data_IF_113499895641
#
_entry.id   IF_113499895641
#
_cell.length_a   1.000
_cell.length_b   1.000
_cell.length_c   1.000
_cell.angle_alpha   90.00
_cell.angle_beta   90.00
_cell.angle_gamma   90.00
#
_symmetry.space_group_name_H-M   'P 1'
#
loop_
_entity.id
_entity.type
_entity.pdbx_description
1 polymer ?
#
# COMPACT_ATOMS: atom_id res chain seq x y z
N UNK A 1 -11.96 20.79 4.62
CA UNK A 1 -11.29 20.25 5.99
C UNK A 1 -12.07 19.42 6.90
N UNK A 2 -11.55 17.64 6.66
CA UNK A 2 -12.39 16.81 7.62
C UNK A 2 -11.73 16.75 9.22
N UNK A 3 -13.11 16.65 10.40
CA UNK A 3 -13.33 16.57 11.25
C UNK A 3 -12.35 15.61 11.52
N UNK A 4 -11.36 15.76 12.78
CA UNK A 4 -10.70 14.76 13.69
C UNK A 4 -9.52 13.78 12.49
N UNK A 5 -9.13 14.56 11.39
CA UNK A 5 -8.01 13.73 10.94
C UNK A 5 -6.62 15.17 10.18
N UNK A 6 -5.78 13.80 11.54
CA UNK A 6 -4.66 15.29 11.56
C UNK A 6 -3.64 14.11 10.85
N UNK A 7 -2.47 14.91 10.56
CA UNK A 7 -1.43 14.49 10.12
C UNK A 7 -0.13 14.95 10.21
N UNK A 8 1.14 14.42 10.94
CA UNK A 8 2.49 14.84 11.65
C UNK A 8 3.07 15.45 10.36
N UNK A 9 4.19 16.31 10.78
CA UNK A 9 5.05 16.74 9.99
C UNK A 9 6.17 15.57 9.95
N UNK A 10 7.07 15.84 8.66
CA UNK A 10 7.68 14.35 8.26
C UNK A 10 8.68 14.24 8.51
N UNK A 11 8.88 12.95 8.75
CA UNK A 11 9.71 12.71 10.09
C UNK A 11 10.90 12.10 9.42
N UNK A 12 11.55 10.96 10.11
CA UNK A 12 13.00 10.31 9.92
C UNK A 12 13.48 9.60 11.20
N UNK A 13 13.99 8.76 10.51
CA UNK A 13 14.29 7.41 11.49
C UNK A 13 13.06 6.85 12.22
N UNK A 14 13.39 5.61 12.55
CA UNK A 14 12.50 4.27 13.25
C UNK A 14 11.48 5.49 14.52
N UNK A 15 10.29 5.44 14.45
CA UNK A 15 9.23 6.51 15.56
C UNK A 15 9.96 5.64 16.91
N UNK A 16 9.71 6.23 17.57
CA UNK A 16 9.94 5.86 18.95
C UNK A 16 9.12 5.21 19.84
N UNK A 17 7.89 4.75 19.13
CA UNK A 17 6.57 3.85 19.64
C UNK A 17 6.50 3.61 18.39
N UNK A 18 5.71 1.90 18.27
CA UNK A 18 5.44 1.23 17.03
C UNK A 18 4.41 0.56 17.66
N UNK A 19 3.65 0.54 16.70
CA UNK A 19 1.76 0.03 16.99
C UNK A 19 1.91 -1.11 16.81
N UNK A 20 2.91 -2.41 16.32
CA UNK A 20 2.77 -3.54 16.12
C UNK A 20 3.74 -4.20 15.12
N UNK A 21 4.09 -5.72 15.40
CA UNK A 21 4.69 -6.31 14.95
C UNK A 21 5.36 -6.05 13.58
N UNK A 22 4.13 -5.43 12.93
CA UNK A 22 4.13 -5.36 11.19
C UNK A 22 4.79 -4.23 10.67
N UNK A 23 4.72 -3.46 11.74
CA UNK A 23 5.34 -2.25 11.56
C UNK A 23 6.54 -2.21 12.13
N UNK A 24 7.02 -2.86 12.76
CA UNK A 24 8.84 -3.01 13.31
C UNK A 24 9.12 -3.79 12.40
N UNK A 25 8.99 -5.02 11.24
CA UNK A 25 9.15 -5.76 11.10
C UNK A 25 9.33 -5.13 9.32
N UNK A 26 8.66 -3.84 8.79
CA UNK A 26 9.16 -3.39 7.86
C UNK A 26 10.10 -2.25 7.91
N UNK A 27 10.36 -1.44 9.21
CA UNK A 27 11.48 -0.57 9.76
C UNK A 27 12.44 -1.65 10.04
N UNK A 28 12.57 -2.91 10.30
CA UNK A 28 13.70 -3.43 9.88
C UNK A 28 14.33 -3.97 9.41
N UNK A 29 13.03 -4.43 8.14
CA UNK A 29 13.56 -4.31 6.72
C UNK A 29 14.42 -3.66 5.59
N UNK A 30 13.49 -2.26 6.09
CA UNK A 30 14.36 -0.93 5.45
C UNK A 30 15.98 -1.06 6.28
N UNK A 31 15.79 -1.22 7.13
CA UNK A 31 16.79 -0.77 8.08
C UNK A 31 18.25 -1.97 7.43
N UNK A 32 17.94 -3.14 7.35
CA UNK A 32 18.87 -4.23 7.05
C UNK A 32 18.96 -3.89 5.33
N UNK A 33 18.30 -3.30 4.64
CA UNK A 33 18.46 -2.80 3.19
C UNK A 33 19.23 -2.28 2.85
N UNK A 34 19.44 -1.10 4.08
CA UNK A 34 20.29 0.03 4.08
C UNK A 34 19.15 1.04 3.60
N UNK A 35 17.98 1.09 3.05
CA UNK A 35 17.18 2.03 2.71
C UNK A 35 16.88 3.35 3.57
N UNK A 36 17.33 4.72 3.28
CA UNK A 36 16.64 5.93 3.55
C UNK A 36 15.12 5.85 3.87
N UNK A 37 14.40 6.15 4.39
CA UNK A 37 12.98 6.50 4.90
C UNK A 37 12.29 7.70 5.18
N UNK A 38 11.28 8.03 5.25
CA UNK A 38 10.89 8.94 5.84
C UNK A 38 9.23 8.73 6.10
N UNK A 39 8.80 9.13 6.75
CA UNK A 39 7.49 8.75 7.60
C UNK A 39 6.53 10.15 8.15
N UNK A 40 5.55 9.65 7.85
CA UNK A 40 4.12 10.56 8.87
C UNK A 40 3.31 10.16 9.42
N UNK A 41 2.67 10.27 10.70
CA UNK A 41 1.76 9.71 11.54
C UNK A 41 0.45 10.46 11.51
N UNK A 42 -0.87 9.47 10.99
CA UNK A 42 -1.89 10.40 11.09
C UNK A 42 -2.78 10.01 12.00
N UNK A 43 -3.98 10.33 12.58
CA UNK A 43 -4.41 10.41 13.31
C UNK A 43 -5.83 8.77 13.41
N UNK A 44 -6.08 8.68 12.07
CA UNK A 44 -6.76 7.27 11.78
C UNK A 44 -6.90 7.18 10.00
N UNK A 45 -7.01 6.25 9.72
CA UNK A 45 -6.90 5.65 8.43
C UNK A 45 -7.36 6.74 7.62
N UNK A 46 -7.08 7.21 6.26
CA UNK A 46 -7.52 8.46 5.68
C UNK A 46 -9.12 7.68 5.00
N UNK A 47 -10.33 8.43 5.02
CA UNK A 47 -11.43 8.20 4.31
C UNK A 47 -11.61 8.72 3.54
N UNK A 48 -11.57 10.09 3.26
CA UNK A 48 -11.80 10.36 1.31
C UNK A 48 -10.08 10.18 0.70
N UNK A 49 -10.38 11.25 -0.52
CA UNK A 49 -9.42 11.69 -1.17
C UNK A 49 -8.75 12.56 -1.05
N UNK A 50 -9.47 13.49 -0.12
CA UNK A 50 -8.93 14.98 0.14
C UNK A 50 -8.17 14.73 1.21
N UNK A 51 -7.96 13.65 2.19
CA UNK A 51 -7.35 13.13 3.36
C UNK A 51 -6.25 12.65 3.21
N UNK A 52 -6.26 11.66 2.05
CA UNK A 52 -5.50 10.99 1.78
C UNK A 52 -4.66 11.98 0.78
N UNK A 53 -4.35 13.15 0.14
CA UNK A 53 -4.12 14.04 -0.49
C UNK A 53 -3.33 14.41 0.62
N UNK A 54 -3.57 15.10 1.73
CA UNK A 54 -3.02 15.51 3.01
C UNK A 54 -2.03 14.74 3.39
N UNK A 55 -1.56 13.49 3.62
CA UNK A 55 -0.86 12.36 3.76
C UNK A 55 0.61 12.38 3.10
N UNK A 56 0.11 12.43 1.37
CA UNK A 56 1.06 12.85 -0.03
C UNK A 56 1.25 14.25 0.17
N UNK A 57 0.82 15.28 0.51
CA UNK A 57 1.68 16.56 0.86
C UNK A 57 2.89 16.91 2.05
N UNK A 58 2.09 15.66 3.18
CA UNK A 58 3.21 15.77 4.33
C UNK A 58 4.42 15.08 3.83
N UNK A 59 4.36 14.19 2.80
CA UNK A 59 5.34 12.97 2.97
C UNK A 59 6.10 14.22 1.82
N UNK A 60 5.53 15.29 0.92
CA UNK A 60 6.19 15.69 -0.27
C UNK A 60 6.44 14.74 -1.59
N UNK A 61 5.51 13.80 -1.31
CA UNK A 61 5.90 12.78 -2.87
C UNK A 61 3.99 12.30 -3.14
N UNK A 62 3.73 12.04 -4.18
CA UNK A 62 3.24 11.49 -5.02
C UNK A 62 2.54 10.09 -4.06
N UNK A 63 0.99 10.18 -3.58
CA UNK A 63 0.80 8.92 -2.89
C UNK A 63 0.86 6.89 -3.96
N UNK A 64 1.28 6.24 -3.83
CA UNK A 64 0.56 4.81 -4.50
C UNK A 64 -0.61 4.68 -4.03
N UNK A 65 -1.75 3.82 -4.94
CA UNK A 65 -2.79 3.37 -4.52
C UNK A 65 -2.31 1.87 -4.49
N UNK A 66 -2.53 0.66 -3.78
CA UNK A 66 -2.52 -0.80 -4.02
C UNK A 66 -3.49 -1.63 -4.69
N UNK A 67 -3.50 -2.06 -5.78
CA UNK A 67 -4.53 -3.25 -5.75
C UNK A 67 -4.20 -4.23 -5.77
N UNK A 68 -5.00 -5.16 -5.56
CA UNK A 68 -4.88 -7.16 -5.53
C UNK A 68 -5.67 -7.42 -6.64
N UNK A 69 -5.76 -8.40 -7.48
CA UNK A 69 -6.80 -8.91 -8.62
C UNK A 69 -6.52 -10.32 -8.78
N UNK A 70 -7.63 -10.74 -8.87
CA UNK A 70 -7.34 -12.66 -8.82
C UNK A 70 -8.23 -12.59 -10.19
N UNK A 71 -7.71 -14.05 -10.89
CA UNK A 71 -8.31 -14.65 -11.89
C UNK A 71 -9.44 -15.57 -11.43
N UNK A 72 -10.62 -15.68 -12.82
CA UNK A 72 -11.65 -16.15 -11.96
C UNK A 72 -11.60 -17.47 -10.74
N UNK A 73 -10.59 -18.77 -11.03
CA UNK A 73 -10.85 -20.05 -10.05
C UNK A 73 -9.16 -19.43 -9.31
N UNK A 74 -8.84 -18.04 -9.11
CA UNK A 74 -7.97 -17.41 -8.27
C UNK A 74 -6.41 -18.35 -8.12
N UNK A 75 -6.35 -19.29 -9.37
CA UNK A 75 -4.32 -19.50 -9.30
C UNK A 75 -3.76 -18.62 -9.76
N UNK A 76 -3.85 -16.88 -9.99
CA UNK A 76 -3.28 -16.33 -9.88
C UNK A 76 -3.84 -14.84 -9.40
N UNK A 77 -2.77 -14.36 -8.87
CA UNK A 77 -2.72 -13.24 -8.11
C UNK A 77 -1.94 -12.54 -8.80
N UNK A 78 -2.55 -10.69 -8.51
CA UNK A 78 -1.89 -9.62 -9.40
C UNK A 78 -1.65 -8.75 -8.00
N UNK A 79 -0.42 -8.19 -7.80
CA UNK A 79 -0.84 -7.45 -6.76
C UNK A 79 0.00 -6.15 -7.78
N UNK A 80 -0.73 -4.56 -7.80
CA UNK A 80 -0.62 -3.89 -8.92
C UNK A 80 -0.47 -2.34 -7.53
N UNK A 81 0.44 -2.21 -8.27
CA UNK A 81 0.82 -0.02 -7.43
C UNK A 81 0.77 0.53 -8.41
N UNK A 82 0.31 1.42 -8.35
CA UNK A 82 -0.12 2.69 -9.26
C UNK A 82 -0.16 3.78 -8.68
N UNK A 83 -0.27 5.23 -9.53
CA UNK A 83 -0.40 6.58 -8.61
C UNK A 83 -1.61 6.45 -8.27
N UNK A 84 -1.66 7.30 -7.46
CA UNK A 84 -3.02 7.47 -6.66
C UNK A 84 -3.57 7.88 -7.60
N UNK A 85 -3.78 8.69 -8.63
CA UNK A 85 -4.36 9.34 -9.71
C UNK A 85 -4.69 8.24 -11.05
N UNK A 86 -3.71 7.71 -11.31
CA UNK A 86 -3.99 6.74 -12.29
C UNK A 86 -5.05 6.24 -12.43
N UNK A 87 -5.98 5.74 -13.23
CA UNK A 87 -6.76 5.09 -13.70
C UNK A 87 -6.42 3.94 -14.18
N UNK A 88 -6.42 2.77 -13.79
CA UNK A 88 -6.67 1.36 -14.09
C UNK A 88 -7.60 0.89 -15.30
N UNK A 89 -6.92 0.39 -16.37
CA UNK A 89 -7.55 -0.44 -17.18
C UNK A 89 -7.82 -1.58 -17.23
N UNK A 90 -8.60 -1.63 -16.31
CA UNK A 90 -8.31 -3.81 -15.86
C UNK A 90 -8.80 -4.52 -17.14
N UNK A 91 -9.55 -4.35 -18.16
CA UNK A 91 -9.46 -5.02 -19.47
C UNK A 91 -7.77 -5.25 -20.02
N UNK A 92 -7.10 -4.38 -19.93
CA UNK A 92 -5.97 -4.18 -20.98
C UNK A 92 -5.09 -4.77 -20.32
N UNK A 93 -5.28 -5.00 -18.55
CA UNK A 93 -4.39 -5.72 -17.54
C UNK A 93 -4.32 -7.19 -18.01
N UNK A 94 -5.76 -7.28 -18.36
CA UNK A 94 -6.34 -8.79 -18.23
C UNK A 94 -5.41 -9.60 -19.56
N UNK A 95 -5.69 -8.67 -20.73
CA UNK A 95 -5.28 -9.34 -22.16
C UNK A 95 -3.40 -8.80 -22.10
N UNK A 96 -3.19 -8.19 -21.57
CA UNK A 96 -1.51 -7.72 -21.86
C UNK A 96 -1.26 -9.39 -20.53
N UNK A 97 -1.50 -9.84 -19.86
CA UNK A 97 -1.31 -11.00 -19.17
C UNK A 97 -2.03 -12.01 -19.82
N UNK A 98 -2.92 -12.32 -20.59
CA UNK A 98 -3.44 -13.26 -21.05
C UNK A 98 -4.80 -14.00 -20.27
N UNK A 99 -5.13 -13.41 -18.67
CA UNK A 99 -6.13 -13.65 -18.35
C UNK A 99 -7.77 -13.35 -18.42
N UNK A 100 -8.46 -14.26 -18.56
CA UNK A 100 -9.59 -13.91 -19.27
C UNK A 100 -10.70 -13.07 -18.26
N UNK A 101 -10.22 -13.47 -17.06
CA UNK A 101 -11.65 -12.47 -16.05
C UNK A 101 -10.62 -11.89 -15.15
N UNK A 102 -10.45 -11.02 -14.75
CA UNK A 102 -9.66 -10.41 -13.69
C UNK A 102 -10.75 -9.59 -12.83
N UNK A 103 -10.23 -10.19 -11.29
CA UNK A 103 -11.39 -9.14 -10.00
C UNK A 103 -10.61 -8.53 -9.21
N UNK A 104 -10.97 -6.96 -8.75
CA UNK A 104 -10.30 -6.55 -7.54
C UNK A 104 -10.89 -7.74 -6.49
N UNK A 105 -9.85 -7.97 -5.63
CA UNK A 105 -10.11 -8.74 -4.20
C UNK A 105 -9.55 -7.70 -3.13
N UNK A 106 -9.94 -8.03 -2.04
CA UNK A 106 -9.73 -7.37 -0.89
C UNK A 106 -8.02 -7.89 -0.10
N UNK A 107 -7.19 -6.81 0.46
CA UNK A 107 -6.13 -7.53 1.49
C UNK A 107 -6.53 -8.64 1.63
N UNK A 108 -7.96 -9.59 2.71
CA UNK A 108 -7.64 -10.37 3.07
C UNK A 108 -6.93 -11.66 1.93
N UNK A 109 -7.11 -11.63 0.85
CA UNK A 109 -6.62 -12.20 -0.34
C UNK A 109 -5.16 -12.63 0.20
N UNK A 110 -4.67 -11.58 -0.07
CA UNK A 110 -2.98 -12.00 0.46
C UNK A 110 -2.90 -12.89 1.99
N UNK A 111 -3.69 -13.39 2.35
CA UNK A 111 -3.66 -14.30 3.58
C UNK A 111 -2.82 -15.63 3.16
N UNK A 112 -4.27 -15.99 2.17
CA UNK A 112 -4.25 -17.54 1.24
C UNK A 112 -3.18 -17.23 0.71
N UNK A 113 -2.09 -16.65 0.01
CA UNK A 113 -0.49 -16.90 -0.46
C UNK A 113 0.47 -17.38 0.18
N UNK A 114 1.29 -18.62 -0.44
CA UNK A 114 2.30 -18.56 -0.08
C UNK A 114 2.81 -18.00 0.55
N UNK A 115 4.05 -18.27 1.54
CA UNK A 115 4.71 -17.54 2.44
C UNK A 115 6.00 -16.77 1.45
N UNK A 116 6.32 -17.29 0.55
CA UNK A 116 7.23 -16.58 -0.44
C UNK A 116 6.46 -15.38 -1.31
N UNK A 117 5.49 -15.01 -0.51
CA UNK A 117 4.88 -14.22 -1.01
C UNK A 117 5.21 -13.01 0.04
N UNK A 118 5.36 -13.06 1.18
CA UNK A 118 5.50 -11.83 1.93
C UNK A 118 6.35 -10.88 1.99
N UNK A 119 6.56 -9.89 1.93
CA UNK A 119 7.16 -8.98 1.42
C UNK A 119 8.91 -9.25 2.54
N UNK A 120 8.35 -9.71 3.46
CA UNK A 120 9.26 -9.50 4.31
C UNK A 120 10.36 -10.63 4.50
N UNK A 121 9.57 -11.53 4.15
CA UNK A 121 10.52 -12.98 4.00
C UNK A 121 11.66 -13.40 3.39
#
# INVERSE_FOLDING_TARGET
MSEGFTVSARQTGRPAALTGDRERECYELLERLGIAYEWVEFSRQPETTAEAEEVDKALGVPGLKNLIFQNRNRSRTLFLLLPREKRLDAKALAKSRNITRLSMVNAAALEDLPERWAPWN
#
